data_IF_323625174966
#
_entry.id   IF_323625174966
#
_cell.length_a   1.000
_cell.length_b   1.000
_cell.length_c   1.000
_cell.angle_alpha   90.00
_cell.angle_beta   90.00
_cell.angle_gamma   90.00
#
_symmetry.space_group_name_H-M   'P 1'
#
loop_
_entity.id
_entity.type
_entity.pdbx_description
1 polymer ?
#
# COMPACT_ATOMS: atom_id res chain seq x y z
N UNK A 1 -15.37 -0.44 2.83
CA UNK A 1 -14.06 -1.14 3.47
C UNK A 1 -14.12 -0.51 4.44
N UNK A 2 -12.79 -0.31 5.22
CA UNK A 2 -12.17 0.50 5.96
C UNK A 2 -10.58 0.69 6.06
N UNK A 3 -10.70 2.23 5.76
CA UNK A 3 -9.29 2.57 5.13
C UNK A 3 -8.34 2.54 6.69
N UNK A 4 -7.24 1.73 5.83
CA UNK A 4 -6.03 1.79 6.93
C UNK A 4 -5.19 2.34 6.74
N UNK A 5 -5.00 2.71 5.19
CA UNK A 5 -3.85 3.58 4.81
C UNK A 5 -4.36 4.83 4.28
N UNK A 6 -3.77 5.99 4.27
CA UNK A 6 -4.19 6.96 3.88
C UNK A 6 -2.93 7.87 2.97
N UNK A 7 -3.21 8.43 1.91
CA UNK A 7 -1.53 8.95 1.21
C UNK A 7 -0.27 8.61 1.62
N UNK A 8 -0.33 7.07 1.71
CA UNK A 8 0.59 6.50 1.82
C UNK A 8 1.60 6.35 1.21
N UNK A 9 2.96 7.22 1.50
CA UNK A 9 4.10 7.27 0.78
C UNK A 9 5.41 6.29 1.75
N UNK A 10 5.88 4.84 0.70
CA UNK A 10 6.74 4.29 1.12
C UNK A 10 7.70 4.60 1.52
N UNK A 11 8.36 5.08 0.97
CA UNK A 11 9.69 5.70 0.34
C UNK A 11 9.76 6.53 1.95
N UNK A 12 8.88 7.32 2.20
CA UNK A 12 9.08 8.08 3.09
C UNK A 12 8.90 7.23 4.64
N UNK A 13 7.83 6.00 4.60
CA UNK A 13 8.14 5.31 6.03
C UNK A 13 9.07 4.56 5.78
N UNK A 14 9.78 4.25 4.92
CA UNK A 14 11.28 3.32 4.69
C UNK A 14 11.89 4.03 5.68
N UNK A 15 12.11 5.74 5.63
CA UNK A 15 12.77 6.48 5.42
C UNK A 15 14.20 6.30 4.50
N UNK A 16 14.04 6.52 3.14
CA UNK A 16 14.70 6.46 2.03
C UNK A 16 14.73 5.06 0.71
N UNK A 17 15.05 5.15 -0.07
CA UNK A 17 15.12 3.67 -1.21
C UNK A 17 15.72 2.88 -0.90
N UNK A 18 15.09 0.91 -1.11
CA UNK A 18 15.53 0.54 -0.89
C UNK A 18 15.79 -0.30 0.45
N UNK A 19 15.19 -0.15 1.07
CA UNK A 19 14.46 -0.68 2.29
C UNK A 19 12.93 -1.29 2.50
N UNK A 20 12.76 -2.31 3.15
CA UNK A 20 11.50 -2.59 3.22
C UNK A 20 10.94 -2.42 4.54
N UNK A 21 9.36 -1.94 4.41
CA UNK A 21 8.47 -1.61 5.43
C UNK A 21 7.22 -2.55 5.06
N UNK A 22 7.00 -2.90 6.48
CA UNK A 22 6.03 -3.76 7.17
C UNK A 22 4.97 -3.16 7.35
N UNK A 23 3.49 -3.02 7.29
CA UNK A 23 2.25 -2.94 7.68
C UNK A 23 1.74 -4.00 8.37
N UNK A 24 1.60 -3.82 9.70
CA UNK A 24 0.52 -4.82 9.77
C UNK A 24 -0.33 -4.47 10.98
N UNK A 25 -1.54 -5.48 10.65
CA UNK A 25 -3.11 -5.20 10.54
C UNK A 25 -3.75 -5.59 11.43
N UNK A 26 -3.11 -6.04 13.04
CA UNK A 26 -4.41 -6.74 14.00
C UNK A 26 -5.50 -6.81 14.08
N UNK A 27 -6.14 -8.11 14.28
CA UNK A 27 -7.83 -8.42 14.84
C UNK A 27 -8.86 -7.62 13.37
N UNK A 28 -8.80 -8.21 11.95
CA UNK A 28 -9.26 -8.31 11.13
C UNK A 28 -10.66 -8.66 11.27
N UNK A 29 -11.68 -8.62 11.29
CA UNK A 29 -12.51 -10.00 11.55
C UNK A 29 -13.18 -10.01 9.84
N UNK A 30 -13.49 -11.37 9.53
CA UNK A 30 -13.76 -11.57 8.22
C UNK A 30 -14.84 -12.21 8.51
N UNK A 31 -16.25 -11.51 8.14
CA UNK A 31 -17.64 -11.90 8.79
C UNK A 31 -18.00 -12.46 7.06
N UNK A 32 -17.76 -12.82 6.35
CA UNK A 32 -19.00 -13.02 4.71
C UNK A 32 -17.22 -14.49 4.31
N UNK A 33 -16.51 -15.04 4.82
CA UNK A 33 -15.39 -15.46 4.36
C UNK A 33 -14.54 -15.26 2.88
N UNK A 34 -14.75 -14.02 3.19
CA UNK A 34 -13.82 -13.37 1.96
C UNK A 34 -13.24 -11.82 3.09
N UNK A 35 -11.81 -11.65 2.38
CA UNK A 35 -11.20 -10.73 3.05
C UNK A 35 -10.36 -9.73 1.41
N UNK A 36 -10.87 -8.69 1.62
CA UNK A 36 -10.82 -7.78 0.42
C UNK A 36 -10.19 -6.53 0.55
N UNK A 37 -8.59 -6.55 0.29
CA UNK A 37 -7.81 -5.49 0.17
C UNK A 37 -7.79 -4.64 -1.04
N UNK A 38 -8.14 -3.17 -1.14
CA UNK A 38 -8.04 -2.49 -2.06
C UNK A 38 -6.93 -1.61 -1.88
N UNK A 39 -6.24 -1.21 -3.27
CA UNK A 39 -5.49 -0.77 -3.49
C UNK A 39 -5.76 0.39 -3.94
N UNK A 40 -6.13 1.97 -3.86
CA UNK A 40 -6.38 3.41 -4.43
C UNK A 40 -5.33 3.92 -4.85
N UNK A 41 -5.39 4.51 -5.86
CA UNK A 41 -4.52 5.57 -6.29
C UNK A 41 -5.36 6.26 -6.76
N UNK A 42 -5.96 7.80 -6.32
CA UNK A 42 -6.32 8.86 -6.78
C UNK A 42 -5.93 9.73 -7.38
N UNK A 43 -4.63 9.41 -8.43
CA UNK A 43 -4.37 9.91 -9.87
C UNK A 43 -2.77 11.01 -9.40
N UNK A 44 -2.14 10.89 -8.50
CA UNK A 44 -0.75 12.03 -7.80
C UNK A 44 0.38 10.92 -8.37
N UNK A 45 0.55 11.43 -10.15
CA UNK A 45 1.74 10.51 -10.49
C UNK A 45 2.02 11.00 -11.63
N UNK A 46 2.92 10.67 -12.91
CA UNK A 46 3.18 10.36 -13.96
C UNK A 46 4.21 9.80 -14.74
N UNK A 47 3.70 9.56 -15.62
CA UNK A 47 4.24 8.17 -16.68
C UNK A 47 5.54 8.20 -17.08
N UNK A 48 5.93 9.83 -17.38
CA UNK A 48 7.38 9.67 -18.23
C UNK A 48 8.28 10.41 -17.66
N UNK A 49 9.92 10.20 -17.59
CA UNK A 49 10.73 10.91 -17.38
C UNK A 49 11.42 11.80 -18.12
N UNK A 50 11.79 13.27 -17.58
CA UNK A 50 12.31 13.57 -16.38
C UNK A 50 11.62 14.50 -15.39
N UNK A 51 10.79 13.71 -14.85
CA UNK A 51 10.91 12.38 -14.22
C UNK A 51 9.74 12.00 -14.30
N UNK A 52 9.45 10.35 -14.33
CA UNK A 52 8.20 9.26 -14.35
C UNK A 52 8.13 9.73 -12.64
N UNK A 53 6.66 9.60 -12.62
CA UNK A 53 6.58 10.41 -11.63
C UNK A 53 5.96 9.47 -10.80
N UNK A 54 4.96 9.61 -9.43
CA UNK A 54 4.93 8.41 -8.77
C UNK A 54 3.66 7.69 -9.01
N UNK A 55 4.46 6.04 -9.46
CA UNK A 55 3.97 4.83 -9.67
C UNK A 55 2.53 4.41 -8.84
N UNK A 56 1.84 4.12 -9.58
CA UNK A 56 0.34 3.50 -8.42
C UNK A 56 1.20 2.76 -7.37
N UNK A 57 -0.38 2.16 -6.58
CA UNK A 57 0.26 1.85 -5.30
C UNK A 57 1.42 0.25 -5.62
N UNK A 58 2.53 0.03 -4.79
CA UNK A 58 3.42 -0.98 -4.87
C UNK A 58 3.39 -1.66 -3.95
N UNK A 59 3.02 -2.52 -4.00
CA UNK A 59 3.15 -3.45 -2.73
C UNK A 59 4.13 -5.20 -3.36
N UNK A 60 4.96 -5.73 -2.59
CA UNK A 60 5.91 -6.57 -2.76
C UNK A 60 5.04 -8.12 -2.19
N UNK A 61 4.42 -8.18 -1.10
CA UNK A 61 3.64 -9.06 -0.94
C UNK A 61 2.84 -8.86 0.42
N UNK A 62 1.62 -10.05 0.13
CA UNK A 62 0.73 -9.80 1.09
C UNK A 62 0.82 -10.97 2.27
N UNK A 63 0.73 -11.10 3.24
CA UNK A 63 0.64 -12.14 4.37
C UNK A 63 -0.83 -11.82 5.15
N UNK A 64 -1.23 -13.01 5.04
CA UNK A 64 -2.73 -13.54 5.93
C UNK A 64 -2.59 -14.27 7.18
N UNK A 65 -2.89 -13.86 8.42
CA UNK A 65 -2.26 -15.13 8.89
C UNK A 65 -3.86 -15.43 10.10
N UNK A 66 -4.01 -16.24 10.29
CA UNK A 66 -5.25 -16.29 11.04
C UNK A 66 -5.23 -16.20 12.61
#
# INVERSE_FOLDING_TARGET
>A
GELKLQDFNIKESANGSFKDVTKVFPNITVTSGSLRIHLFWAGKGTTVIPKRGVYGPLISAITVTP
#
